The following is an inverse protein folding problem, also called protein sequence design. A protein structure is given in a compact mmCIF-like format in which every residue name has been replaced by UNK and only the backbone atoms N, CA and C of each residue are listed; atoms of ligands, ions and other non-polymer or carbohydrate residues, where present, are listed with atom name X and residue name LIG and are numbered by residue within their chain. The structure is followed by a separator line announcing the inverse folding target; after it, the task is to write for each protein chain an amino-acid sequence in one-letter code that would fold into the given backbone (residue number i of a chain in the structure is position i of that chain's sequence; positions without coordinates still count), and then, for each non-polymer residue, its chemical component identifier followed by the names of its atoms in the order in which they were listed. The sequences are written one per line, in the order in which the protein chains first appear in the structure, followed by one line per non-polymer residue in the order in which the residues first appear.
data_IF_127726106822
#
_entry.id   IF_127726106822
#
_cell.length_a   1.000
_cell.length_b   1.000
_cell.length_c   1.000
_cell.angle_alpha   90.00
_cell.angle_beta   90.00
_cell.angle_gamma   90.00
#
_symmetry.space_group_name_H-M   'P 1'
#
loop_
_entity.id
_entity.type
_entity.pdbx_description
1 polymer ?
#
# COMPACT_ATOMS: atom_id res chain seq x y z
N UNK A 1 -8.56 -26.40 5.93
CA UNK A 1 -8.91 -26.15 6.78
C UNK A 1 -8.39 -24.89 7.49
N UNK A 2 -7.14 -25.23 7.81
CA UNK A 2 -5.92 -23.93 8.42
C UNK A 2 -6.15 -22.92 7.80
N UNK A 3 -6.02 -22.73 6.68
CA UNK A 3 -5.82 -21.43 5.89
C UNK A 3 -7.55 -20.60 5.85
N UNK A 4 -8.38 -21.16 6.18
CA UNK A 4 -9.62 -20.74 6.48
C UNK A 4 -10.00 -20.42 7.45
N UNK A 5 -9.53 -21.23 8.92
CA UNK A 5 -9.41 -21.02 10.26
C UNK A 5 -8.79 -19.24 9.82
N UNK A 6 -7.55 -19.11 9.64
CA UNK A 6 -6.44 -17.69 9.41
C UNK A 6 -7.42 -16.48 8.70
N UNK A 7 -8.30 -16.84 7.84
CA UNK A 7 -8.49 -16.17 7.42
C UNK A 7 -10.25 -15.45 8.08
N UNK A 8 -10.83 -16.54 8.68
CA UNK A 8 -11.92 -16.39 9.79
C UNK A 8 -11.26 -15.35 10.79
N UNK A 9 -10.08 -15.73 11.39
CA UNK A 9 -9.21 -15.06 12.83
C UNK A 9 -9.00 -13.28 11.99
N UNK A 10 -8.93 -13.21 10.85
CA UNK A 10 -8.58 -11.54 10.25
C UNK A 10 -9.92 -11.19 10.10
N UNK A 11 -10.68 -11.90 9.99
CA UNK A 11 -11.96 -11.02 9.80
C UNK A 11 -12.64 -10.84 11.59
N UNK A 12 -12.58 -11.45 11.60
CA UNK A 12 -13.09 -11.19 13.52
C UNK A 12 -11.89 -10.18 14.03
N UNK A 13 -10.66 -10.37 14.10
CA UNK A 13 -9.54 -8.96 14.20
C UNK A 13 -9.97 -7.91 13.52
N UNK A 14 -10.48 -8.28 11.92
CA UNK A 14 -10.70 -6.42 11.72
C UNK A 14 -12.10 -5.77 11.84
N UNK A 15 -13.13 -6.56 13.02
CA UNK A 15 -14.18 -6.03 13.48
C UNK A 15 -13.81 -5.14 14.51
N UNK A 16 -12.61 -6.03 15.21
CA UNK A 16 -12.30 -5.48 17.05
C UNK A 16 -11.63 -4.13 16.73
N UNK A 17 -11.02 -4.39 15.80
CA UNK A 17 -9.76 -2.90 15.30
C UNK A 17 -10.53 -1.83 14.98
N UNK A 18 -11.50 -1.86 14.37
CA UNK A 18 -12.63 -1.07 13.47
C UNK A 18 -13.46 -0.62 14.78
N UNK A 19 -13.81 -1.41 15.50
CA UNK A 19 -14.45 -0.62 16.87
C UNK A 19 -13.24 0.14 17.61
N UNK A 20 -12.40 -0.45 18.09
CA UNK A 20 -11.25 0.36 18.90
C UNK A 20 -10.79 1.29 18.30
N UNK A 21 -10.42 1.95 16.78
CA UNK A 21 -10.65 3.13 16.12
C UNK A 21 -11.54 3.57 16.26
N UNK A 22 -12.93 3.65 16.28
CA UNK A 22 -14.04 4.41 16.41
C UNK A 22 -14.00 4.84 18.11
N UNK A 23 -14.31 4.16 19.22
CA UNK A 23 -13.56 4.07 20.10
C UNK A 23 -13.11 5.39 20.84
N UNK A 24 -11.70 5.66 19.87
CA UNK A 24 -10.83 6.32 20.29
C UNK A 24 -10.94 7.59 19.21
N UNK A 25 -11.23 7.73 18.68
CA UNK A 25 -11.50 8.44 17.14
C UNK A 25 -11.59 10.23 17.68
N UNK A 26 -10.76 11.16 17.10
CA UNK A 26 -10.73 12.71 17.67
C UNK A 26 -10.12 12.62 19.17
N UNK A 27 -10.12 11.56 20.15
CA UNK A 27 -9.47 11.58 21.34
C UNK A 27 -7.93 11.23 21.52
N UNK A 28 -6.85 11.89 22.74
CA UNK A 28 -5.59 11.09 22.80
C UNK A 28 -5.50 10.08 23.46
N UNK A 29 -5.99 9.03 23.42
CA UNK A 29 -5.52 7.62 24.06
C UNK A 29 -4.71 8.14 25.19
N UNK A 30 -5.07 7.30 26.59
CA UNK A 30 -4.02 6.83 27.10
C UNK A 30 -3.18 5.43 26.71
N UNK A 31 -1.58 5.53 27.12
CA UNK A 31 -0.75 4.66 26.79
C UNK A 31 -1.57 3.21 26.90
N UNK A 32 -2.20 2.72 27.49
CA UNK A 32 -2.93 1.71 28.10
C UNK A 32 -4.08 1.19 26.26
N UNK A 33 -5.03 2.41 26.19
CA UNK A 33 -6.09 2.00 25.00
C UNK A 33 -5.27 2.31 24.21
N UNK A 34 -4.05 2.39 23.91
CA UNK A 34 -3.51 2.73 22.72
C UNK A 34 -2.59 1.45 22.35
N UNK A 35 -2.30 1.13 23.80
CA UNK A 35 -1.21 -0.71 22.97
C UNK A 35 -2.26 -1.25 23.52
N UNK A 36 -3.98 -1.48 23.59
CA UNK A 36 -4.34 -2.57 23.48
C UNK A 36 -5.10 -2.02 21.76
N UNK A 37 -5.00 -1.18 21.40
CA UNK A 37 -5.16 -0.85 19.94
C UNK A 37 -4.20 -1.52 19.04
N UNK A 38 -2.64 -1.40 19.62
CA UNK A 38 -2.08 -1.75 18.69
C UNK A 38 -1.56 -3.34 18.80
N UNK A 39 -2.04 -3.94 19.45
CA UNK A 39 -2.05 -5.69 19.77
C UNK A 39 -2.88 -6.26 18.86
N UNK A 40 -4.14 -5.69 18.79
CA UNK A 40 -4.82 -5.97 17.23
C UNK A 40 -4.63 -5.71 16.25
N UNK A 41 -3.75 -4.01 15.73
CA UNK A 41 -3.41 -3.89 14.64
C UNK A 41 -1.98 -4.76 14.04
N UNK A 42 -1.40 -5.01 15.11
CA UNK A 42 -0.01 -5.95 15.18
C UNK A 42 -0.72 -7.50 14.25
N UNK A 43 -1.61 -8.05 15.30
CA UNK A 43 -2.38 -9.10 14.76
C UNK A 43 -2.93 -9.21 13.13
N UNK A 44 -3.55 -8.06 13.05
CA UNK A 44 -4.44 -7.96 11.70
C UNK A 44 -3.41 -7.93 10.35
N UNK A 45 -2.09 -7.32 10.66
CA UNK A 45 -0.80 -7.19 10.01
C UNK A 45 0.00 -8.56 9.72
N UNK A 46 0.01 -9.68 10.78
CA UNK A 46 0.61 -10.80 10.40
C UNK A 46 -0.90 -11.66 9.75
N UNK A 47 -2.01 -11.87 10.15
CA UNK A 47 -3.07 -12.22 9.26
C UNK A 47 -3.22 -12.09 8.29
N UNK A 48 -2.91 -10.73 7.22
CA UNK A 48 -3.30 -9.98 5.99
C UNK A 48 -2.50 -10.07 5.39
N UNK A 49 -1.01 -10.63 6.09
CA UNK A 49 0.57 -10.87 5.57
C UNK A 49 0.16 -12.01 4.63
N UNK A 50 0.12 -12.94 6.46
CA UNK A 50 -0.34 -14.38 5.67
C UNK A 50 -1.21 -14.67 4.68
N UNK A 51 -2.33 -14.03 4.56
CA UNK A 51 -3.30 -14.34 3.46
C UNK A 51 -2.56 -13.47 2.30
N UNK A 52 -1.84 -13.11 2.13
CA UNK A 52 -1.18 -12.20 0.94
C UNK A 52 -0.60 -13.12 0.51
N UNK A 53 0.56 -13.55 1.34
CA UNK A 53 1.67 -14.76 0.87
C UNK A 53 1.21 -15.84 0.67
N UNK A 54 0.33 -16.35 1.30
CA UNK A 54 -0.28 -17.90 0.92
C UNK A 54 -0.88 -18.05 -0.11
N UNK A 55 -1.28 -17.15 -1.15
CA UNK A 55 -1.85 -17.84 -2.22
C UNK A 55 -0.30 -17.81 -3.14
N UNK A 56 0.78 -17.34 -3.03
CA UNK A 56 1.87 -17.51 -4.16
C UNK A 56 2.16 -18.47 -4.08
N UNK A 57 2.09 -19.61 -2.84
CA UNK A 57 2.58 -21.04 -2.14
C UNK A 57 1.54 -22.20 -2.46
N UNK A 58 0.46 -21.84 -2.55
CA UNK A 58 -0.84 -22.86 -3.26
C UNK A 58 -0.52 -23.37 -4.73
N UNK A 59 -0.70 -24.54 -4.87
CA UNK A 59 -1.57 -24.95 -6.12
C UNK A 59 -2.33 -24.48 -6.88
N UNK A 60 -2.38 -24.28 -7.86
CA UNK A 60 -3.84 -23.91 -8.71
C UNK A 60 -5.45 -24.08 -8.46
N UNK A 61 -5.13 -26.04 -8.59
CA UNK A 61 -6.06 -26.70 -7.80
C UNK A 61 -7.09 -26.35 -6.41
N UNK A 62 -5.61 -26.22 -5.54
CA UNK A 62 -6.03 -25.47 -4.21
C UNK A 62 -6.76 -23.82 -4.14
N UNK A 63 -5.77 -23.13 -5.20
CA UNK A 63 -6.16 -21.71 -5.10
C UNK A 63 -7.45 -21.87 -5.69
N UNK A 64 -7.81 -22.64 -6.35
CA UNK A 64 -9.66 -22.05 -7.28
C UNK A 64 -10.09 -22.87 -6.12
N UNK A 65 -10.37 -23.79 -5.31
CA UNK A 65 -11.29 -23.87 -4.34
C UNK A 65 -10.96 -22.49 -3.45
N UNK A 66 -10.14 -22.28 -2.71
CA UNK A 66 -10.32 -21.13 -1.63
C UNK A 66 -10.37 -19.54 -2.67
N UNK A 67 -9.99 -19.55 -3.97
CA UNK A 67 -9.80 -17.96 -3.53
C UNK A 67 -11.00 -17.11 -3.40
N UNK A 68 -12.78 -17.71 -3.33
CA UNK A 68 -13.29 -16.66 -2.89
C UNK A 68 -13.30 -16.28 -1.12
N UNK A 69 -12.52 -17.35 -0.76
CA UNK A 69 -12.48 -17.13 0.84
C UNK A 69 -11.14 -16.10 0.88
N UNK A 70 -10.30 -16.12 0.21
CA UNK A 70 -9.25 -15.21 0.00
C UNK A 70 -9.74 -13.96 -0.29
N UNK A 71 -10.54 -13.56 -1.63
CA UNK A 71 -11.13 -12.54 -1.78
C UNK A 71 -12.43 -11.72 -0.82
N UNK A 72 -12.63 -12.55 -0.11
CA UNK A 72 -13.92 -12.19 0.71
C UNK A 72 -13.15 -11.36 1.98
N UNK A 73 -12.01 -12.23 2.48
CA UNK A 73 -11.59 -11.67 3.69
C UNK A 73 -10.32 -10.54 3.25
N UNK A 74 -10.07 -10.71 2.04
CA UNK A 74 -8.91 -9.09 1.12
C UNK A 74 -10.14 -8.00 1.29
N UNK A 75 -11.25 -8.09 0.80
CA UNK A 75 -12.44 -6.95 1.24
C UNK A 75 -12.98 -6.60 2.05
N UNK A 76 -12.81 -7.51 3.01
CA UNK A 76 -13.95 -7.32 4.37
C UNK A 76 -12.39 -6.75 5.36
N UNK A 77 -11.21 -6.72 5.18
CA UNK A 77 -10.21 -6.38 6.05
C UNK A 77 -9.25 -5.07 5.40
N UNK A 78 -9.51 -4.99 4.22
CA UNK A 78 -8.97 -3.45 3.26
C UNK A 78 -9.44 -2.48 4.29
N UNK A 79 -10.39 -1.94 4.36
CA UNK A 79 -11.03 -0.89 4.77
C UNK A 79 -9.96 -0.43 6.03
N UNK A 80 -9.22 -1.26 6.89
CA UNK A 80 -8.74 -1.10 8.18
C UNK A 80 -7.82 -0.10 7.61
N UNK A 81 -6.54 -0.38 6.40
CA UNK A 81 -5.74 0.53 5.99
C UNK A 81 -6.11 2.18 6.00
N UNK A 82 -7.00 2.55 5.15
CA UNK A 82 -7.78 3.78 5.02
C UNK A 82 -8.07 4.74 6.17
N UNK A 83 -8.69 3.57 6.98
CA UNK A 83 -9.30 3.92 8.55
C UNK A 83 -8.03 4.25 9.47
N UNK A 84 -6.98 3.42 9.89
CA UNK A 84 -5.96 3.52 10.12
C UNK A 84 -5.46 4.98 10.05
N UNK A 85 -5.07 5.06 8.45
CA UNK A 85 -4.19 6.22 8.19
C UNK A 85 -5.13 7.15 8.55
N UNK A 86 -6.56 7.36 8.78
CA UNK A 86 -7.29 8.63 9.08
C UNK A 86 -7.54 8.76 10.53
N UNK A 87 -7.67 7.44 11.15
CA UNK A 87 -7.35 7.72 12.80
C UNK A 87 -6.26 8.21 13.40
N UNK A 88 -5.03 8.21 12.66
CA UNK A 88 -3.53 8.39 13.12
C UNK A 88 -3.71 9.92 12.80
N UNK A 89 -4.16 10.36 11.45
CA UNK A 89 -4.17 11.52 11.16
C UNK A 89 -5.17 12.19 12.25
N UNK A 90 -6.56 11.98 12.43
CA UNK A 90 -6.97 12.75 13.66
C UNK A 90 -6.34 12.90 15.18
N UNK A 91 -5.72 11.64 15.56
CA UNK A 91 -4.63 11.46 16.10
C UNK A 91 -3.50 12.90 16.47
N UNK A 92 -2.89 12.94 14.96
CA UNK A 92 -1.75 13.69 15.26
C UNK A 92 -2.17 15.29 15.23
N UNK A 93 -3.66 15.45 15.10
CA UNK A 93 -4.51 16.60 14.89
C UNK A 93 -4.61 17.15 16.23
N UNK A 94 -5.03 15.68 17.23
CA UNK A 94 -5.41 16.46 18.43
C UNK A 94 -4.26 16.72 19.64
N UNK A 95 -3.44 16.23 19.56
CA UNK A 95 -2.10 15.55 19.89
C UNK A 95 -1.72 17.75 19.15
N UNK A 96 -1.40 17.62 18.49
CA UNK A 96 -1.16 18.78 17.62
C UNK A 96 -1.67 20.22 18.23
N UNK A 97 -3.20 20.30 18.38
CA UNK A 97 -4.15 21.06 19.51
C UNK A 97 -3.64 21.59 20.74
N UNK A 98 -3.53 20.44 21.03
CA UNK A 98 -3.09 20.17 22.94
C UNK A 98 -1.77 20.80 22.69
N UNK A 99 -0.38 20.59 22.16
CA UNK A 99 0.54 21.09 22.28
C UNK A 99 1.51 22.38 21.62
N UNK A 100 0.21 22.62 20.99
CA UNK A 100 0.08 23.87 19.77
C UNK A 100 1.44 23.59 18.81
N UNK A 101 0.90 22.60 18.07
CA UNK A 101 2.16 22.36 17.00
C UNK A 101 1.46 22.44 15.56
N UNK A 102 2.11 22.04 14.62
CA UNK A 102 1.50 22.16 13.15
C UNK A 102 1.23 21.00 12.98
N UNK A 103 -0.34 20.55 12.54
CA UNK A 103 -0.79 19.53 12.63
C UNK A 103 -0.23 18.54 11.54
N UNK A 104 0.35 19.21 10.32
CA UNK A 104 1.10 18.13 9.56
C UNK A 104 1.96 17.42 9.74
N UNK A 105 3.04 18.15 10.86
CA UNK A 105 4.42 17.81 10.64
C UNK A 105 4.24 16.45 12.06
N UNK A 106 3.41 16.99 12.81
CA UNK A 106 2.95 15.60 13.78
C UNK A 106 2.40 14.81 13.17
N UNK A 107 1.80 14.63 11.77
CA UNK A 107 1.73 13.03 11.37
C UNK A 107 3.11 12.42 10.20
N UNK A 108 4.30 12.76 10.79
CA UNK A 108 5.75 12.61 10.65
C UNK A 108 6.36 11.64 11.94
N UNK A 109 5.62 11.82 12.89
CA UNK A 109 5.87 11.33 14.40
C UNK A 109 5.91 9.39 13.85
N UNK A 110 7.28 8.85 14.64
CA UNK A 110 7.39 7.24 14.74
C UNK A 110 6.43 6.48 15.90
N UNK A 111 6.05 5.52 15.39
CA UNK A 111 5.50 4.69 16.68
C UNK A 111 6.06 4.69 17.71
N UNK A 112 7.26 4.77 18.21
CA UNK A 112 8.09 4.64 19.26
C UNK A 112 8.24 6.16 19.69
N UNK A 113 7.80 7.38 19.25
CA UNK A 113 7.89 9.12 19.53
C UNK A 113 6.54 8.70 20.24
N UNK A 114 5.67 7.89 19.51
CA UNK A 114 4.09 8.67 19.77
C UNK A 114 3.84 7.53 20.87
N UNK A 115 4.72 6.24 20.65
CA UNK A 115 4.43 5.33 22.50
C UNK A 115 5.07 6.55 23.71
N UNK A 116 6.48 7.25 23.52
CA UNK A 116 7.07 8.21 24.08
C UNK A 116 6.00 9.25 24.41
N UNK A 117 5.32 10.12 23.46
CA UNK A 117 4.43 10.92 24.11
C UNK A 117 3.43 10.47 25.24
N UNK A 118 2.93 9.41 24.34
CA UNK A 118 1.38 8.56 24.89
C UNK A 118 1.82 8.74 26.77
N UNK A 119 3.23 8.34 26.98
CA UNK A 119 3.98 7.63 28.11
C UNK A 119 3.81 8.79 28.90
N UNK A 120 5.12 9.64 28.17
CA UNK A 120 5.82 11.18 28.70
C UNK A 120 5.42 12.70 28.42
N UNK A 121 4.66 12.87 28.08
CA UNK A 121 4.07 13.93 27.20
C UNK A 121 5.10 14.51 26.29
N UNK A 122 6.51 13.90 25.92
CA UNK A 122 7.56 14.36 25.64
C UNK A 122 7.31 13.95 24.02
N UNK A 123 7.48 15.25 22.83
CA UNK A 123 7.39 15.06 21.70
C UNK A 123 8.85 15.33 21.25
N UNK A 124 9.29 14.99 19.90
CA UNK A 124 10.63 15.71 19.45
C UNK A 124 10.19 17.20 19.25
N UNK A 125 11.90 17.40 18.87
CA UNK A 125 12.04 18.85 18.80
C UNK A 125 11.23 19.29 17.52
N UNK A 126 10.89 20.54 17.67
CA UNK A 126 10.00 20.99 16.20
C UNK A 126 10.78 21.46 14.97
N UNK A 127 12.24 21.63 15.18
CA UNK A 127 12.99 21.33 14.10
C UNK A 127 13.00 19.82 13.03
N UNK A 128 13.31 18.81 13.82
CA UNK A 128 13.48 17.35 13.31
C UNK A 128 12.65 16.99 12.64
N UNK A 129 10.90 17.36 12.96
CA UNK A 129 9.64 17.25 12.11
C UNK A 129 9.57 17.70 11.34
N UNK A 130 10.17 18.92 11.00
CA UNK A 130 9.90 19.94 10.28
C UNK A 130 10.96 19.41 8.46
N UNK A 131 12.05 19.12 9.06
CA UNK A 131 12.78 18.49 8.36
C UNK A 131 12.35 16.78 7.51
N UNK A 132 11.82 16.18 8.61
CA UNK A 132 11.50 15.31 8.28
C UNK A 132 10.50 15.08 7.36
N UNK A 133 9.58 15.95 7.78
CA UNK A 133 8.17 16.14 6.80
C UNK A 133 8.67 16.49 5.44
N UNK A 134 9.65 17.64 4.98
CA UNK A 134 10.28 18.31 4.24
C UNK A 134 10.42 17.26 2.77
N UNK A 135 11.72 16.43 3.57
CA UNK A 135 12.00 15.08 2.95
C UNK A 135 12.59 14.14 3.32
N UNK A 136 12.26 12.82 3.57
CA UNK A 136 12.92 11.86 4.57
C UNK A 136 12.77 10.26 4.49
N UNK A 137 13.75 9.44 4.02
CA UNK A 137 13.90 8.23 3.44
C UNK A 137 14.27 6.89 5.14
N UNK A 138 13.12 6.67 4.92
CA UNK A 138 13.14 5.14 5.63
C UNK A 138 13.59 4.16 5.52
N UNK A 139 14.66 3.86 5.99
CA UNK A 139 15.53 2.80 5.71
C UNK A 139 15.38 1.75 7.00
N UNK A 140 14.59 0.78 6.78
CA UNK A 140 14.68 -0.66 7.68
C UNK A 140 15.99 -1.80 7.60
N UNK A 141 16.70 -1.72 8.37
CA UNK A 141 17.85 -2.25 8.49
C UNK A 141 18.32 -3.39 9.59
N UNK A 142 18.17 -4.31 10.02
CA UNK A 142 18.75 -5.03 10.79
C UNK A 142 17.85 -5.01 12.28
N UNK A 143 16.50 -4.96 12.07
CA UNK A 143 15.46 -5.02 12.84
C UNK A 143 15.03 -3.52 13.50
N UNK A 144 16.50 -2.34 12.85
CA UNK A 144 16.05 -1.00 12.99
C UNK A 144 15.28 -0.32 11.81
N UNK A 145 14.88 0.84 13.06
CA UNK A 145 14.05 1.79 11.50
C UNK A 145 15.65 2.93 11.63
N UNK A 146 15.92 3.23 10.15
CA UNK A 146 17.05 4.91 10.58
C UNK A 146 15.83 5.64 9.80
N UNK A 147 16.04 6.30 10.02
CA UNK A 147 15.54 7.68 9.49
C UNK A 147 16.33 8.95 8.56
N UNK A 148 16.70 9.31 7.43
CA UNK A 148 17.69 9.91 6.71
C UNK A 148 17.00 11.18 6.46
N UNK A 149 17.45 12.07 6.66
CA UNK A 149 17.22 13.45 6.48
C UNK A 149 18.25 14.45 5.61
N UNK A 150 17.45 15.51 5.19
CA UNK A 150 18.53 16.37 4.17
C UNK A 150 19.35 16.09 2.91
N UNK A 151 20.51 16.33 2.86
CA UNK A 151 21.31 15.81 2.01
C UNK A 151 21.33 14.34 1.68
N UNK A 152 21.87 13.90 2.23
CA UNK A 152 21.68 12.51 2.18
C UNK A 152 20.32 11.91 1.79
N UNK A 153 19.70 12.41 1.86
CA UNK A 153 18.30 12.20 0.75
C UNK A 153 18.71 11.89 -0.73
N UNK A 154 19.10 13.26 -1.25
CA UNK A 154 19.22 12.77 -2.85
C UNK A 154 20.21 11.94 -3.02
N UNK A 155 21.55 11.35 -2.23
CA UNK A 155 22.44 10.60 -2.46
C UNK A 155 21.75 8.97 -2.22
N UNK A 156 20.68 8.87 -1.75
CA UNK A 156 19.75 7.53 -1.49
C UNK A 156 19.27 7.42 -2.85
N UNK A 157 18.21 8.56 -3.08
CA UNK A 157 17.64 8.72 -4.78
C UNK A 157 18.82 8.38 -6.08
N UNK A 158 19.87 9.07 -5.83
CA UNK A 158 20.31 8.90 -6.79
C UNK A 158 21.61 7.71 -6.84
N UNK A 159 21.26 6.32 -5.54
CA UNK A 159 21.95 5.00 -5.68
C UNK A 159 20.63 4.47 -6.34
N UNK A 160 19.17 4.66 -5.57
CA UNK A 160 18.66 3.90 -6.21
C UNK A 160 18.21 4.27 -7.59
N UNK A 161 18.76 5.24 -8.29
CA UNK A 161 18.80 5.20 -9.75
C UNK A 161 19.62 4.78 -10.75
N UNK A 162 20.60 4.55 -10.39
CA UNK A 162 21.40 4.04 -10.95
C UNK A 162 21.36 2.38 -10.71
N UNK A 163 21.13 2.24 -9.70
CA UNK A 163 20.59 0.61 -9.76
C UNK A 163 19.80 0.16 -10.29
N UNK A 164 18.87 0.98 -10.91
CA UNK A 164 17.77 0.90 -11.48
C UNK A 164 17.59 0.88 -13.28
N UNK A 165 18.62 1.56 -13.31
CA UNK A 165 19.40 1.61 -14.51
C UNK A 165 19.98 1.18 -15.47
N UNK A 166 20.33 -0.30 -14.61
CA UNK A 166 21.78 -1.31 -15.19
C UNK A 166 21.31 -2.64 -15.77
N UNK A 167 19.30 -2.45 -15.25
CA UNK A 167 19.27 -3.89 -16.00
C UNK A 167 19.40 -4.03 -17.41
N UNK A 168 20.15 -5.30 -18.01
CA UNK A 168 20.50 -5.83 -19.18
C UNK A 168 19.06 -5.51 -19.91
N UNK A 169 17.87 -6.19 -19.54
CA UNK A 169 16.81 -6.81 -20.07
C UNK A 169 16.04 -5.12 -21.00
N UNK A 170 16.62 -3.95 -20.31
CA UNK A 170 16.21 -3.40 -21.37
C UNK A 170 16.11 -3.05 -23.06
N UNK A 171 16.93 -3.91 -23.15
CA UNK A 171 17.55 -3.56 -24.39
C UNK A 171 16.77 -4.12 -25.43
N UNK A 172 15.82 -5.12 -25.05
CA UNK A 172 14.89 -6.07 -25.67
C UNK A 172 13.53 -6.01 -25.77
N UNK A 173 13.28 -4.55 -24.88
CA UNK A 173 11.95 -4.24 -24.83
C UNK A 173 10.38 -5.26 -24.60
N UNK A 174 11.26 -6.39 -23.85
CA UNK A 174 10.57 -7.41 -23.38
C UNK A 174 10.17 -7.14 -21.70
N UNK A 175 8.93 -7.03 -21.42
CA UNK A 175 8.57 -6.99 -19.39
C UNK A 175 8.20 -8.30 -19.28
N UNK A 176 8.43 -8.79 -17.95
CA UNK A 176 8.44 -9.85 -17.50
C UNK A 176 7.33 -9.09 -16.20
N UNK A 177 6.34 -10.67 -16.12
CA UNK A 177 5.13 -10.08 -14.63
C UNK A 177 4.42 -11.37 -14.73
N UNK A 178 3.61 -10.91 -13.58
CA UNK A 178 2.87 -12.32 -13.25
C UNK A 178 1.48 -12.05 -14.03
N UNK A 179 1.09 -13.37 -14.28
CA UNK A 179 -0.22 -12.80 -15.28
C UNK A 179 -1.25 -13.16 -14.09
N UNK A 180 -1.89 -12.26 -13.89
CA UNK A 180 -2.95 -11.90 -13.51
C UNK A 180 -4.30 -12.55 -13.62
N UNK A 181 -4.71 -11.97 -14.91
CA UNK A 181 -5.87 -12.84 -15.78
C UNK A 181 -5.54 -13.10 -17.57
N UNK A 182 -5.26 -14.14 -17.71
CA UNK A 182 -4.69 -14.19 -19.36
C UNK A 182 -5.68 -13.44 -20.46
N UNK A 183 -4.85 -13.21 -21.75
CA UNK A 183 -5.29 -12.80 -22.61
C UNK A 183 -3.84 -12.45 -23.15
N UNK A 184 -4.54 -11.87 -25.05
CA UNK A 184 -3.92 -11.01 -25.53
C UNK A 184 -4.62 -9.93 -26.33
N UNK A 185 -3.79 -8.83 -26.05
CA UNK A 185 -4.32 -7.25 -26.31
C UNK A 185 -3.21 -6.63 -27.09
N UNK A 186 -3.60 -5.54 -28.05
CA UNK A 186 -3.29 -4.91 -28.24
C UNK A 186 -3.28 -2.84 -28.22
N UNK A 187 -2.87 -2.36 -27.86
CA UNK A 187 -3.48 -1.12 -27.66
C UNK A 187 -2.57 0.05 -27.14
N UNK A 188 -2.95 1.29 -27.36
CA UNK A 188 -2.26 2.46 -27.02
C UNK A 188 -1.89 1.97 -25.35
N UNK A 189 -0.45 2.42 -24.99
CA UNK A 189 0.13 2.66 -23.66
C UNK A 189 -0.64 4.09 -23.08
N UNK A 190 -1.24 3.83 -22.03
CA UNK A 190 -0.68 5.44 -21.05
C UNK A 190 -0.49 5.03 -19.29
N UNK A 191 0.22 6.03 -18.86
CA UNK A 191 0.73 5.74 -17.84
C UNK A 191 0.18 6.76 -17.12
N UNK A 192 -0.57 6.06 -15.88
CA UNK A 192 -1.61 6.97 -14.95
C UNK A 192 -1.01 6.82 -13.70
N UNK A 193 -0.27 7.68 -12.79
CA UNK A 193 0.48 7.22 -11.75
C UNK A 193 -0.90 7.71 -10.44
N UNK A 194 -1.49 8.58 -11.34
CA UNK A 194 -2.72 8.65 -10.17
C UNK A 194 -3.94 9.21 -10.91
N UNK A 195 -4.83 8.01 -10.22
CA UNK A 195 -6.20 8.23 -10.85
C UNK A 195 -7.08 9.80 -10.38
N UNK A 196 -6.79 10.54 -9.75
CA UNK A 196 -7.16 11.76 -9.28
C UNK A 196 -7.02 12.61 -10.74
N UNK A 197 -5.88 12.91 -10.77
CA UNK A 197 -5.18 13.67 -12.24
C UNK A 197 -4.75 13.19 -13.21
N UNK A 198 -6.01 12.52 -14.20
CA UNK A 198 -5.80 12.40 -15.54
C UNK A 198 -6.66 12.73 -16.37
N UNK A 199 -5.67 13.31 -17.29
CA UNK A 199 -5.99 14.56 -18.35
C UNK A 199 -6.87 14.18 -19.63
N UNK A 200 -6.75 12.74 -19.91
CA UNK A 200 -7.28 12.07 -20.81
C UNK A 200 -6.87 10.57 -20.78
N UNK A 201 -7.72 9.55 -20.77
CA UNK A 201 -7.78 8.24 -20.85
C UNK A 201 -8.96 7.38 -21.54
N UNK A 202 -8.97 6.73 -22.84
CA UNK A 202 -9.48 6.63 -23.55
C UNK A 202 -10.02 5.28 -23.62
N UNK A 203 -11.12 4.78 -24.17
CA UNK A 203 -11.62 3.27 -23.85
C UNK A 203 -10.53 2.97 -24.67
N UNK A 204 -10.64 1.28 -24.19
CA UNK A 204 -9.30 0.44 -24.95
C UNK A 204 -8.20 0.78 -25.48
N UNK A 205 -7.73 1.88 -24.00
CA UNK A 205 -6.50 1.95 -24.06
C UNK A 205 -5.91 0.78 -22.92
N UNK A 206 -3.91 0.88 -22.67
CA UNK A 206 -3.79 -0.47 -21.61
C UNK A 206 -3.46 0.58 -20.98
N UNK A 207 -4.06 0.76 -19.61
CA UNK A 207 -3.75 0.96 -18.06
C UNK A 207 -2.19 0.85 -17.38
N UNK A 208 -0.95 1.78 -17.93
CA UNK A 208 -0.12 0.94 -16.91
C UNK A 208 0.29 2.17 -15.86
N UNK A 209 0.63 1.62 -14.50
CA UNK A 209 0.44 2.34 -13.67
C UNK A 209 1.34 1.72 -12.17
N UNK A 210 2.22 2.38 -11.28
CA UNK A 210 2.77 1.55 -10.26
C UNK A 210 1.73 0.75 -9.65
N UNK A 211 0.81 1.03 -9.05
CA UNK A 211 -0.29 -0.05 -8.47
C UNK A 211 -1.45 0.47 -8.95
N UNK A 212 -2.64 -0.44 -8.30
CA UNK A 212 -4.01 -0.02 -8.85
C UNK A 212 -4.51 0.00 -7.24
N UNK A 213 -5.31 1.24 -6.52
CA UNK A 213 -6.44 1.39 -6.05
C UNK A 213 -7.77 1.14 -6.07
N UNK A 214 -8.99 1.38 -5.18
CA UNK A 214 -9.79 1.40 -5.54
C UNK A 214 -10.87 2.63 -6.36
N UNK A 215 -9.95 3.90 -6.35
CA UNK A 215 -9.94 5.11 -7.08
C UNK A 215 -9.89 4.61 -8.89
N UNK A 216 -8.74 3.80 -9.06
CA UNK A 216 -8.79 3.21 -10.49
C UNK A 216 -9.88 2.26 -10.66
N UNK A 217 -10.99 2.25 -10.43
CA UNK A 217 -11.88 1.41 -10.89
C UNK A 217 -12.72 1.68 -12.47
N UNK A 218 -12.31 2.94 -12.22
CA UNK A 218 -13.67 3.99 -13.55
C UNK A 218 -12.29 3.68 -14.89
N UNK A 219 -11.38 4.20 -14.58
CA UNK A 219 -10.09 3.72 -15.75
C UNK A 219 -9.79 2.34 -15.73
N UNK A 220 -9.84 1.32 -14.82
CA UNK A 220 -9.90 -0.28 -15.14
C UNK A 220 -10.96 -0.93 -15.81
N UNK A 221 -12.37 -0.15 -15.74
CA UNK A 221 -13.25 -0.25 -16.41
C UNK A 221 -12.82 0.18 -18.30
N UNK A 222 -12.48 0.85 -18.16
CA UNK A 222 -12.23 1.45 -19.56
C UNK A 222 -11.02 0.68 -20.39
N UNK A 223 -10.33 0.56 -19.85
CA UNK A 223 -8.99 0.02 -20.19
C UNK A 223 -9.29 -1.40 -20.72
N UNK A 224 -8.24 -1.57 -21.80
CA UNK A 224 -8.59 -2.66 -22.64
C UNK A 224 -7.50 -4.14 -21.78
N UNK A 225 -6.58 -3.43 -21.30
CA UNK A 225 -5.42 -4.65 -20.38
C UNK A 225 -4.96 -3.58 -19.30
N UNK A 226 -4.12 -4.23 -18.51
CA UNK A 226 -3.73 -3.89 -17.23
C UNK A 226 -2.29 -3.92 -16.93
N UNK A 227 -1.90 -3.23 -16.34
CA UNK A 227 -0.14 -3.50 -16.10
C UNK A 227 0.06 -2.78 -14.64
N UNK A 228 0.95 -3.24 -13.89
CA UNK A 228 1.35 -2.61 -12.85
C UNK A 228 2.79 -3.08 -12.54
N UNK A 229 3.36 -1.99 -12.03
CA UNK A 229 4.62 -2.33 -11.56
C UNK A 229 5.01 -3.28 -10.44
N UNK A 230 3.75 -2.96 -9.08
CA UNK A 230 3.81 -3.87 -7.94
C UNK A 230 2.70 -4.32 -7.70
N UNK A 231 2.62 -5.83 -7.47
CA UNK A 231 1.40 -6.61 -7.07
C UNK A 231 2.20 -8.16 -7.47
N UNK A 232 1.16 -8.53 -6.60
CA UNK A 232 0.97 -10.09 -6.70
C UNK A 232 -0.55 -10.49 -7.22
N UNK A 233 -1.30 -12.38 -6.72
CA UNK A 233 -1.92 -12.92 -7.58
C UNK A 233 -3.32 -12.05 -6.72
N UNK A 234 -2.98 -11.61 -5.58
CA UNK A 234 -3.96 -11.02 -4.71
C UNK A 234 -4.17 -9.51 -4.47
N UNK A 235 -3.34 -8.56 -5.61
CA UNK A 235 -3.47 -7.49 -5.50
C UNK A 235 -5.10 -6.86 -5.86
N UNK A 236 -5.08 -5.56 -5.98
CA UNK A 236 -6.17 -4.83 -5.93
C UNK A 236 -6.46 -4.95 -7.91
N UNK A 237 -5.75 -4.47 -8.36
CA UNK A 237 -4.92 -4.68 -10.02
C UNK A 237 -5.86 -6.36 -10.35
N UNK A 238 -5.49 -7.26 -9.60
CA UNK A 238 -5.27 -8.71 -9.68
C UNK A 238 -7.00 -9.03 -9.54
N UNK A 239 -7.23 -8.51 -8.32
CA UNK A 239 -8.91 -9.26 -8.34
C UNK A 239 -9.66 -8.43 -9.03
N UNK A 240 -10.09 -7.10 -9.53
CA UNK A 240 -10.48 -6.45 -10.03
C UNK A 240 -10.46 -6.60 -11.55
N UNK A 241 -9.17 -6.88 -12.24
CA UNK A 241 -9.19 -7.65 -13.61
C UNK A 241 -10.09 -8.91 -13.67
N UNK A 242 -9.59 -9.90 -12.64
CA UNK A 242 -10.71 -10.98 -13.01
C UNK A 242 -12.04 -11.04 -12.61
N UNK A 243 -12.59 -9.82 -12.19
CA UNK A 243 -14.00 -9.99 -12.07
C UNK A 243 -14.52 -9.03 -13.48
N UNK A 244 -13.31 -8.50 -13.69
CA UNK A 244 -14.21 -7.10 -15.17
C UNK A 244 -13.38 -8.57 -16.70
N UNK A 245 -12.99 -9.47 -16.40
CA UNK A 245 -12.26 -10.55 -17.03
C UNK A 245 -11.87 -9.53 -18.41
N UNK A 246 -10.33 -8.41 -18.17
CA UNK A 246 -9.27 -8.17 -18.46
C UNK A 246 -8.04 -8.74 -18.42
N UNK A 247 -7.54 -8.72 -19.50
CA UNK A 247 -6.17 -9.00 -19.28
C UNK A 247 -5.49 -8.37 -18.64
N UNK A 248 -4.32 -8.62 -17.23
CA UNK A 248 -3.75 -8.40 -16.68
C UNK A 248 -2.48 -9.20 -15.89
N UNK A 249 -1.42 -7.89 -15.91
CA UNK A 249 0.08 -8.56 -15.77
C UNK A 249 0.46 -7.00 -14.65
N UNK A 250 0.44 -7.95 -13.57
CA UNK A 250 1.29 -7.36 -12.31
C UNK A 250 2.72 -7.83 -12.08
N UNK A 251 3.25 -6.47 -11.04
CA UNK A 251 4.82 -7.43 -10.76
C UNK A 251 5.65 -7.44 -11.68
N UNK A 252 5.68 -6.26 -12.75
CA UNK A 252 6.23 -5.49 -13.42
C UNK A 252 7.77 -5.29 -12.78
N UNK A 253 7.55 -4.34 -12.08
CA UNK A 253 8.78 -3.91 -11.27
C UNK A 253 9.04 -2.41 -12.17
N UNK A 254 8.99 -2.30 -13.49
CA UNK A 254 9.67 -0.98 -14.26
C UNK A 254 8.54 -0.69 -15.36
N UNK A 255 7.37 -1.03 -15.62
CA UNK A 255 6.25 -1.01 -16.68
C UNK A 255 6.30 0.63 -16.99
N UNK A 256 5.96 1.06 -16.26
CA UNK A 256 5.95 2.70 -15.58
C UNK A 256 6.83 3.69 -16.26
N UNK A 257 8.32 2.76 -16.51
CA UNK A 257 9.40 3.56 -16.81
C UNK A 257 9.95 3.02 -18.07
N UNK A 258 9.22 2.13 -18.25
CA UNK A 258 9.84 1.46 -19.47
C UNK A 258 9.03 1.78 -20.78
N UNK A 259 7.71 2.13 -20.48
CA UNK A 259 6.86 2.83 -22.05
C UNK A 259 6.52 3.90 -21.20
N UNK A 260 5.79 5.04 -22.67
CA UNK A 260 5.88 6.25 -22.93
C UNK A 260 3.93 6.27 -23.18
N UNK A 261 3.70 7.25 -22.97
CA UNK A 261 2.22 7.55 -23.35
C UNK A 261 2.27 7.82 -24.93
N UNK A 262 1.39 7.25 -25.19
CA UNK A 262 0.74 6.75 -26.83
C UNK A 262 2.10 5.59 -27.33
N UNK A 263 2.65 4.53 -26.57
CA UNK A 263 3.52 3.59 -27.06
C UNK A 263 2.52 2.56 -27.60
N UNK A 264 2.75 1.61 -28.86
CA UNK A 264 1.37 0.88 -29.17
C UNK A 264 2.45 -0.48 -29.36
#
# INVERSE_FOLDING_TARGET
EFAIDILKKLKNNTTEIMMKMQELDGKIPTWNEYNDFLVFFEKHLAYHNFMKKAVDYMGSDVLDNLINYFKDARFYSEPVYSRSEMFFRRLAKAIAKKENFDEDILTCLTQQELETYLKTTKLPEKNILNNRFNASVLLFEDEKLNIILGEEVNEVEEAIHEVTQNSDEEKQGILKGISAFPGKIKGIARIIPDPHNVSEFNEGEILITGMTRPEFLPLMKRAAGIVTDVGGMLCHAALVSRELKKPCIVGTEKATKLFKDGDL
#
